data_IF_312990438528
#
_entry.id   IF_312990438528
#
_cell.length_a   1.000
_cell.length_b   1.000
_cell.length_c   1.000
_cell.angle_alpha   90.00
_cell.angle_beta   90.00
_cell.angle_gamma   90.00
#
_symmetry.space_group_name_H-M   'P 1'
#
loop_
_entity.id
_entity.type
_entity.pdbx_description
1 polymer ?
#
# COMPACT_ATOMS: atom_id res chain seq x y z
N UNK A 1 4.12 -17.93 11.01
CA UNK A 1 3.52 -16.88 10.61
C UNK A 1 2.68 -15.51 11.26
N UNK A 2 3.71 -14.37 11.61
CA UNK A 2 3.13 -13.38 12.20
C UNK A 2 1.84 -12.71 11.67
N UNK A 3 0.66 -12.30 12.85
CA UNK A 3 -0.20 -11.43 11.40
C UNK A 3 0.61 -10.17 11.41
N UNK A 4 0.16 -9.56 10.21
CA UNK A 4 0.58 -8.09 9.95
C UNK A 4 -0.07 -6.88 10.81
N UNK A 5 1.15 -6.19 11.56
CA UNK A 5 0.24 -4.98 12.26
C UNK A 5 -0.73 -4.29 11.35
N UNK A 6 -1.91 -4.28 11.63
CA UNK A 6 -3.03 -3.29 11.40
C UNK A 6 -2.63 -1.61 11.49
N UNK A 7 -2.80 -0.45 10.88
CA UNK A 7 -2.71 1.02 11.47
C UNK A 7 -4.39 1.14 10.84
N UNK A 8 -4.75 2.94 11.41
CA UNK A 8 -5.35 3.14 10.96
C UNK A 8 -5.18 3.84 10.22
N UNK A 9 -6.15 4.70 9.00
CA UNK A 9 -5.85 6.25 8.06
C UNK A 9 -5.76 7.03 9.37
N UNK A 10 -6.13 7.53 10.23
CA UNK A 10 -5.33 8.65 11.05
C UNK A 10 -4.27 8.38 11.12
N UNK A 11 -3.76 7.08 12.04
CA UNK A 11 -2.15 6.92 12.33
C UNK A 11 -0.93 6.82 11.26
N UNK A 12 -1.46 6.53 10.02
CA UNK A 12 -1.08 6.59 8.37
C UNK A 12 -0.92 7.93 8.21
N UNK A 13 -2.07 8.28 8.33
CA UNK A 13 -2.27 10.07 7.87
C UNK A 13 -1.05 10.78 8.86
N UNK A 14 -0.59 10.92 9.95
CA UNK A 14 -0.17 11.04 11.41
C UNK A 14 1.66 10.60 10.73
N UNK A 15 1.98 9.12 10.37
CA UNK A 15 3.01 9.16 9.92
C UNK A 15 3.68 10.06 8.53
N UNK A 16 2.79 10.20 7.23
CA UNK A 16 2.71 10.83 6.23
C UNK A 16 3.49 12.14 6.78
N UNK A 17 2.47 13.45 7.66
CA UNK A 17 2.84 14.86 8.13
C UNK A 17 3.59 14.65 9.02
N UNK A 18 4.32 13.86 9.69
CA UNK A 18 5.78 13.64 10.29
C UNK A 18 7.20 13.55 9.44
N UNK A 19 6.66 13.33 7.90
CA UNK A 19 7.51 13.30 7.00
C UNK A 19 8.14 11.38 7.01
N UNK A 20 7.69 10.67 7.58
CA UNK A 20 8.41 9.70 7.41
C UNK A 20 8.26 8.51 6.12
N UNK A 21 8.93 7.66 5.82
CA UNK A 21 8.91 7.17 4.61
C UNK A 21 7.65 6.22 4.65
N UNK A 22 6.75 6.16 4.32
CA UNK A 22 5.66 5.84 4.46
C UNK A 22 5.04 5.45 3.16
N UNK A 23 4.87 4.10 2.26
CA UNK A 23 4.36 3.69 0.77
C UNK A 23 3.24 3.02 1.03
N UNK A 24 2.16 3.61 0.19
CA UNK A 24 1.26 2.76 0.02
C UNK A 24 1.11 1.71 -1.32
N UNK A 25 0.17 0.41 -0.66
CA UNK A 25 0.00 -0.36 -2.08
C UNK A 25 -0.93 -1.20 -2.25
N UNK A 26 -1.65 -0.42 -3.49
CA UNK A 26 -2.75 -0.98 -4.11
C UNK A 26 -3.04 -2.38 -4.13
N UNK A 27 -3.37 -2.98 -3.29
CA UNK A 27 -3.16 -4.43 -3.89
C UNK A 27 -5.22 -5.00 -4.05
N UNK A 28 -5.52 -4.17 -4.79
CA UNK A 28 -7.43 -4.34 -4.77
C UNK A 28 -6.97 -4.78 -6.49
N UNK A 29 -8.35 -5.93 -6.59
CA UNK A 29 -8.79 -6.39 -7.79
C UNK A 29 -8.60 -5.41 -9.42
N UNK A 30 -8.91 -6.19 -10.66
CA UNK A 30 -8.70 -4.87 -11.13
C UNK A 30 -10.53 -3.95 -11.44
N UNK A 31 -11.40 -4.94 -11.47
CA UNK A 31 -12.43 -4.68 -11.11
C UNK A 31 -12.39 -3.69 -9.80
N UNK A 32 -12.28 -3.69 -8.50
CA UNK A 32 -12.30 -2.58 -7.70
C UNK A 32 -11.42 -1.38 -7.93
N UNK A 33 -10.39 -1.20 -8.40
CA UNK A 33 -9.45 -0.08 -8.96
C UNK A 33 -9.91 0.33 -10.11
N UNK A 34 -10.87 0.16 -11.12
CA UNK A 34 -11.09 1.04 -12.09
C UNK A 34 -12.51 1.30 -11.55
N UNK A 35 -12.90 0.94 -11.04
CA UNK A 35 -14.61 1.09 -10.06
C UNK A 35 -14.51 2.39 -9.18
N UNK A 36 -13.46 2.84 -8.79
CA UNK A 36 -12.87 3.49 -7.59
C UNK A 36 -12.71 4.58 -8.01
N UNK A 37 -13.28 5.76 -8.01
CA UNK A 37 -13.01 6.96 -8.41
C UNK A 37 -11.61 7.55 -7.21
N UNK A 38 -11.52 7.28 -6.74
CA UNK A 38 -10.34 7.68 -5.35
C UNK A 38 -9.34 6.82 -5.39
N UNK A 39 -8.26 6.95 -5.04
CA UNK A 39 -6.86 6.79 -5.07
C UNK A 39 -5.42 7.21 -4.29
N UNK A 40 -5.25 6.66 -3.38
CA UNK A 40 -3.76 7.70 -2.77
C UNK A 40 -2.91 8.06 -3.56
N UNK A 41 -2.49 9.12 -3.88
CA UNK A 41 -1.59 9.47 -4.72
C UNK A 41 0.33 9.22 -3.77
N UNK A 42 0.38 8.71 -5.02
CA UNK A 42 1.97 8.89 -4.71
C UNK A 42 1.91 6.93 -4.64
N UNK A 43 0.32 5.98 -4.02
CA UNK A 43 0.17 4.35 -4.07
C UNK A 43 1.05 3.92 -5.27
N UNK A 44 1.87 2.75 -4.78
CA UNK A 44 2.34 1.83 -6.07
C UNK A 44 1.03 1.01 -6.21
N UNK A 45 1.47 0.08 -7.79
CA UNK A 45 -0.36 -0.66 -8.00
C UNK A 45 0.29 -1.51 -8.48
N UNK A 46 0.03 -2.70 -7.50
CA UNK A 46 0.28 -4.48 -7.95
C UNK A 46 -1.10 -4.88 -7.53
N UNK A 47 -1.30 -5.79 -8.64
CA UNK A 47 -2.24 -6.95 -9.28
C UNK A 47 -2.23 -7.23 -7.64
N UNK A 48 -3.19 -8.31 -6.82
CA UNK A 48 -3.05 -9.10 -6.02
C UNK A 48 -2.51 -10.70 -6.69
N UNK A 49 -2.81 -10.97 -8.28
CA UNK A 49 -2.45 -12.27 -8.63
C UNK A 49 -1.03 -11.68 -8.97
N UNK A 50 0.41 -10.54 -9.04
CA UNK A 50 1.38 -10.04 -9.43
C UNK A 50 2.35 -9.91 -8.24
N UNK A 51 1.69 -9.79 -7.10
CA UNK A 51 2.45 -9.07 -5.74
C UNK A 51 3.58 -10.37 -5.31
N UNK A 52 3.42 -11.18 -5.93
CA UNK A 52 4.66 -12.84 -5.08
C UNK A 52 5.70 -12.24 -6.64
N UNK A 53 5.30 -12.24 -7.86
CA UNK A 53 6.21 -12.05 -8.99
C UNK A 53 7.38 -11.06 -9.07
N UNK A 54 6.23 -9.90 -8.44
CA UNK A 54 6.82 -8.76 -8.67
C UNK A 54 7.34 -8.03 -7.04
N UNK A 55 7.45 -9.02 -6.13
CA UNK A 55 7.94 -8.30 -4.81
C UNK A 55 9.39 -7.78 -5.07
N UNK A 56 10.23 -8.05 -5.83
CA UNK A 56 11.46 -7.36 -5.97
C UNK A 56 11.52 -6.25 -6.16
N UNK A 57 10.04 -5.53 -6.59
CA UNK A 57 10.14 -4.08 -6.85
C UNK A 57 9.45 -3.24 -5.94
N UNK A 58 9.07 -3.49 -4.40
CA UNK A 58 8.90 -3.72 -3.67
C UNK A 58 9.89 -2.77 -2.86
N UNK A 59 9.99 -1.43 -2.41
CA UNK A 59 10.93 -0.73 -1.56
C UNK A 59 11.19 -1.48 -0.06
N UNK A 60 12.31 -1.95 0.20
CA UNK A 60 12.51 -2.78 1.37
C UNK A 60 12.75 -1.89 2.79
N UNK A 61 13.27 -0.89 2.44
CA UNK A 61 13.98 -0.26 3.24
C UNK A 61 12.27 0.81 3.94
N UNK A 62 11.32 1.20 3.35
CA UNK A 62 10.38 2.19 3.62
C UNK A 62 9.07 1.32 4.55
N UNK A 63 7.97 1.84 4.86
CA UNK A 63 7.13 1.33 5.64
C UNK A 63 5.66 0.65 4.52
N UNK A 64 5.36 -0.50 4.51
CA UNK A 64 4.43 -0.26 3.24
C UNK A 64 3.09 -0.99 3.85
N UNK A 65 2.29 -0.36 3.24
CA UNK A 65 0.97 -0.68 3.78
C UNK A 65 -0.15 -0.96 2.88
N UNK A 66 -0.08 -2.16 2.63
CA UNK A 66 -1.27 -2.49 1.96
C UNK A 66 -2.46 -2.32 2.11
N UNK A 67 -3.35 -1.81 0.72
CA UNK A 67 -4.57 -1.58 1.14
C UNK A 67 -5.73 -1.93 -0.08
#
# INVERSE_FOLDING_TARGET
MEEPSRITPEEAKALLDRGRDLIFVDVRGSADYEASPIKIRGALRFHPGEIVTRSGELPRDKLMVPY
#
